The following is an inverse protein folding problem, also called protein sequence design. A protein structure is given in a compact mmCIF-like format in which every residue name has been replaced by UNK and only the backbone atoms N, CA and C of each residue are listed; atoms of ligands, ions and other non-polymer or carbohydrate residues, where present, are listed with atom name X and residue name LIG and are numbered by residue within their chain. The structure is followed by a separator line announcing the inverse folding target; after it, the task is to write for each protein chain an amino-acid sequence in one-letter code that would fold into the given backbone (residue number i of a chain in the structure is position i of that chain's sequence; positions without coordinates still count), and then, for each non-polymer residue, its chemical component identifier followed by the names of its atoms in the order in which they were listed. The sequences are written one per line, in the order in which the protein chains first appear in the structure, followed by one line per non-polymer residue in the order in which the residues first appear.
data_IF_917298313634
#
_entry.id   IF_917298313634
#
_cell.length_a   1.000
_cell.length_b   1.000
_cell.length_c   1.000
_cell.angle_alpha   90.00
_cell.angle_beta   90.00
_cell.angle_gamma   90.00
#
_symmetry.space_group_name_H-M   'P 1'
#
loop_
_entity.id
_entity.type
_entity.pdbx_description
1 polymer ?
#
# COMPACT_ATOMS: atom_id res chain seq x y z
N UNK A 1 -13.99 16.08 14.47
CA UNK A 1 -12.58 16.31 13.99
C UNK A 1 -12.27 17.32 13.69
N UNK A 2 -10.77 17.77 13.63
CA UNK A 2 -10.64 18.88 13.11
C UNK A 2 -10.74 19.09 11.46
N UNK A 3 -10.81 18.38 11.00
CA UNK A 3 -10.97 18.33 9.28
C UNK A 3 -12.93 18.05 8.90
N UNK A 4 -13.58 18.10 10.28
CA UNK A 4 -15.15 17.26 10.01
C UNK A 4 -15.65 18.84 9.34
N UNK A 5 -16.98 18.40 7.80
CA UNK A 5 -17.18 19.91 7.43
C UNK A 5 -16.54 20.60 6.01
N UNK A 6 -14.77 19.51 6.05
CA UNK A 6 -14.44 19.98 4.37
C UNK A 6 -15.06 19.45 3.18
N UNK A 7 -16.19 18.66 3.48
CA UNK A 7 -16.88 17.91 2.08
C UNK A 7 -17.45 19.37 1.60
N UNK A 8 -18.43 19.71 2.51
CA UNK A 8 -19.80 20.84 2.53
C UNK A 8 -18.86 22.20 2.73
N UNK A 9 -18.28 22.75 2.81
CA UNK A 9 -17.01 23.82 2.17
C UNK A 9 -16.78 23.72 0.99
N UNK A 10 -15.86 22.48 0.65
CA UNK A 10 -15.49 22.18 -0.97
C UNK A 10 -16.91 22.17 -1.76
N UNK A 11 -18.26 21.52 -1.29
CA UNK A 11 -19.24 22.12 -2.24
C UNK A 11 -19.78 22.98 -2.42
N UNK A 12 -19.45 24.12 -0.97
CA UNK A 12 -20.51 25.31 -1.15
C UNK A 12 -19.11 26.10 -1.99
N UNK A 13 -17.97 25.70 -2.58
CA UNK A 13 -17.18 26.21 -3.57
C UNK A 13 -17.65 26.23 -5.35
N UNK A 14 -18.59 25.65 -5.27
CA UNK A 14 -18.77 24.83 -6.91
C UNK A 14 -19.89 25.13 -6.89
N UNK A 15 -21.31 25.46 -6.00
CA UNK A 15 -22.06 26.00 -6.12
C UNK A 15 -23.40 25.47 -4.92
N UNK A 16 -24.60 26.26 -5.18
CA UNK A 16 -25.49 26.36 -3.78
C UNK A 16 -26.18 24.76 -3.87
N UNK A 17 -26.46 24.30 -5.20
CA UNK A 17 -27.59 23.17 -5.37
C UNK A 17 -26.45 21.93 -5.84
N UNK A 18 -26.69 20.98 -4.98
CA UNK A 18 -26.54 19.15 -5.92
C UNK A 18 -26.95 19.14 -7.17
N UNK A 19 -27.34 19.98 -8.29
CA UNK A 19 -27.40 19.92 -9.37
C UNK A 19 -26.30 20.63 -10.38
N UNK A 20 -26.00 22.15 -9.50
CA UNK A 20 -25.15 22.64 -9.88
C UNK A 20 -23.75 21.97 -10.10
N UNK A 21 -23.23 21.22 -8.56
CA UNK A 21 -22.23 20.51 -8.64
C UNK A 21 -22.08 19.31 -9.43
N UNK A 22 -23.43 18.66 -9.55
CA UNK A 22 -22.64 17.72 -10.26
C UNK A 22 -22.47 18.14 -12.03
N UNK A 23 -22.08 18.95 -12.57
CA UNK A 23 -21.31 19.38 -13.90
C UNK A 23 -19.74 19.25 -13.38
N UNK A 24 -19.25 19.97 -12.04
CA UNK A 24 -18.18 19.73 -12.03
C UNK A 24 -17.75 18.72 -11.40
N UNK A 25 -18.09 17.54 -10.84
CA UNK A 25 -17.73 16.83 -10.67
C UNK A 25 -16.77 16.39 -9.68
N UNK A 26 -16.64 16.98 -8.42
CA UNK A 26 -16.02 17.66 -7.10
C UNK A 26 -16.69 16.73 -5.94
N UNK A 27 -15.48 15.86 -5.81
CA UNK A 27 -15.51 14.73 -4.21
C UNK A 27 -14.68 15.11 -3.78
N UNK A 28 -14.75 14.71 -2.44
CA UNK A 28 -13.48 14.63 -1.59
C UNK A 28 -13.54 13.33 -1.03
N UNK A 29 -12.16 12.59 -0.78
CA UNK A 29 -11.73 11.75 -0.08
C UNK A 29 -11.06 12.13 0.96
N UNK A 30 -11.29 12.11 1.82
CA UNK A 30 -10.06 12.05 3.06
C UNK A 30 -10.06 10.86 3.63
N UNK A 31 -8.56 10.46 4.30
CA UNK A 31 -8.07 9.71 5.09
C UNK A 31 -7.29 10.73 6.47
N UNK A 32 -7.71 10.57 7.76
CA UNK A 32 -6.77 11.50 8.59
C UNK A 32 -6.87 12.93 7.95
N UNK A 33 -5.57 13.10 7.96
CA UNK A 33 -5.10 14.31 7.56
C UNK A 33 -5.09 14.87 6.29
N UNK A 34 -4.73 13.40 5.74
CA UNK A 34 -4.76 13.24 4.06
C UNK A 34 -5.90 13.35 3.62
N UNK A 35 -6.40 13.91 2.49
CA UNK A 35 -6.98 14.13 1.41
C UNK A 35 -6.71 14.41 -0.12
N UNK A 36 -7.66 14.07 -0.78
CA UNK A 36 -7.84 14.22 -2.18
C UNK A 36 -8.97 14.90 -2.94
N UNK A 37 -9.13 15.56 -3.51
CA UNK A 37 -10.45 16.29 -4.34
C UNK A 37 -10.05 16.17 -5.87
N UNK A 38 -10.81 15.69 -6.37
CA UNK A 38 -11.42 15.51 -7.87
C UNK A 38 -12.37 16.47 -8.20
N UNK A 39 -11.97 17.02 -9.74
CA UNK A 39 -12.51 17.93 -10.23
C UNK A 39 -12.74 17.70 -11.76
N UNK A 40 -13.27 18.58 -12.50
CA UNK A 40 -13.57 18.28 -13.61
C UNK A 40 -12.83 19.07 -14.58
N UNK A 41 -11.85 20.35 -14.12
CA UNK A 41 -10.91 21.28 -14.70
C UNK A 41 -9.91 21.20 -13.30
N UNK A 42 -8.80 21.75 -13.59
CA UNK A 42 -7.59 22.52 -13.48
C UNK A 42 -8.09 23.83 -12.44
N UNK A 43 -8.63 24.48 -13.33
CA UNK A 43 -9.20 25.73 -13.07
C UNK A 43 -9.97 25.99 -12.20
N UNK A 44 -11.25 25.16 -12.10
CA UNK A 44 -11.99 24.62 -10.92
C UNK A 44 -11.66 24.53 -9.99
N UNK A 45 -10.42 23.37 -9.68
CA UNK A 45 -9.73 23.27 -8.73
C UNK A 45 -8.47 24.58 -7.92
N UNK A 46 -7.97 25.07 -8.62
CA UNK A 46 -7.27 26.20 -8.44
C UNK A 46 -8.10 27.32 -7.78
N UNK A 47 -9.17 27.91 -8.43
CA UNK A 47 -9.80 28.86 -8.42
C UNK A 47 -10.91 29.18 -7.20
N UNK A 48 -11.19 27.87 -7.23
CA UNK A 48 -12.51 27.91 -6.30
C UNK A 48 -12.55 26.72 -5.62
N UNK A 49 -11.63 25.51 -5.23
CA UNK A 49 -11.58 24.33 -4.21
C UNK A 49 -10.79 25.06 -3.77
N UNK A 50 -9.35 25.47 -4.39
CA UNK A 50 -8.19 25.20 -3.31
C UNK A 50 -8.63 26.78 -2.62
N UNK A 51 -8.92 27.89 -3.21
CA UNK A 51 -8.85 29.09 -2.01
C UNK A 51 -10.58 28.77 -0.51
N UNK A 52 -11.15 28.03 -0.73
CA UNK A 52 -12.21 27.40 -0.31
C UNK A 52 -11.46 26.57 0.45
N UNK A 53 -10.86 25.48 0.69
CA UNK A 53 -10.06 24.76 1.46
C UNK A 53 -9.17 25.35 2.81
N UNK A 54 -8.34 26.53 1.92
CA UNK A 54 -7.49 27.02 2.65
C UNK A 54 -7.85 28.08 3.54
N UNK A 55 -9.20 28.96 3.58
CA UNK A 55 -10.21 29.65 4.58
C UNK A 55 -10.40 28.62 5.44
N UNK A 56 -10.79 27.50 4.75
CA UNK A 56 -11.60 26.48 5.48
C UNK A 56 -10.59 26.15 6.76
N UNK A 57 -9.51 25.95 6.29
CA UNK A 57 -8.67 25.15 6.92
C UNK A 57 -7.82 26.21 8.29
N UNK A 58 -7.61 27.99 7.61
CA UNK A 58 -7.16 28.71 8.70
C UNK A 58 -8.36 29.36 9.41
N UNK A 59 -9.48 29.36 9.65
CA UNK A 59 -10.40 29.60 11.01
C UNK A 59 -10.42 28.23 12.11
N UNK A 60 -9.29 27.34 11.72
CA UNK A 60 -9.08 26.10 12.91
C UNK A 60 -7.51 26.11 13.03
N UNK A 61 -6.82 27.18 12.20
CA UNK A 61 -5.58 27.10 12.72
C UNK A 61 -4.71 26.06 12.12
N UNK A 62 -5.12 25.89 10.97
CA UNK A 62 -4.65 25.20 10.03
C UNK A 62 -4.33 25.31 8.91
N UNK A 63 -3.18 25.06 7.90
CA UNK A 63 -2.68 25.32 7.00
C UNK A 63 -1.74 24.24 6.08
N UNK A 64 -1.88 24.48 4.62
CA UNK A 64 -1.88 23.31 3.67
C UNK A 64 -0.43 23.90 3.25
N UNK A 65 0.16 22.35 3.27
CA UNK A 65 1.70 22.67 2.92
C UNK A 65 1.92 22.40 1.85
N UNK A 66 2.25 23.48 0.95
CA UNK A 66 2.36 24.21 -0.22
C UNK A 66 3.41 23.11 -0.97
N UNK A 67 4.40 22.53 -0.34
CA UNK A 67 5.02 21.55 -1.02
C UNK A 67 4.33 19.99 -1.20
N UNK A 68 3.42 19.98 -0.70
CA UNK A 68 2.25 18.57 -0.36
C UNK A 68 1.35 18.64 -1.60
N UNK A 69 1.21 20.12 -1.43
CA UNK A 69 -0.11 20.57 -2.18
C UNK A 69 0.22 20.27 -4.04
N UNK A 70 -0.46 19.89 -4.55
CA UNK A 70 0.17 19.46 -6.25
C UNK A 70 -1.37 18.93 -7.32
N UNK A 71 -1.96 20.04 -7.84
CA UNK A 71 -2.99 19.42 -8.79
C UNK A 71 -2.47 18.87 -10.02
N UNK A 72 -2.40 17.71 -10.21
CA UNK A 72 -2.46 16.92 -10.87
C UNK A 72 -3.28 16.27 -12.14
N UNK A 73 -3.74 15.69 -13.50
CA UNK A 73 -3.70 14.95 -14.22
C UNK A 73 -4.14 13.79 -14.01
N UNK A 74 -5.41 12.97 -13.91
CA UNK A 74 -5.00 11.85 -13.94
C UNK A 74 -4.37 10.69 -14.58
N UNK A 75 -3.85 11.27 -15.63
CA UNK A 75 -3.23 10.46 -16.51
C UNK A 75 -1.57 10.39 -16.54
N UNK A 76 -1.13 11.74 -15.34
CA UNK A 76 0.12 11.84 -14.82
C UNK A 76 -0.14 10.61 -14.08
N UNK A 77 -1.17 10.79 -12.85
CA UNK A 77 -1.20 10.54 -11.64
C UNK A 77 -0.79 11.00 -10.35
N UNK A 78 -1.05 10.48 -9.40
CA UNK A 78 -0.89 10.67 -7.82
C UNK A 78 -0.68 9.94 -7.23
N UNK A 79 0.21 10.22 -6.04
CA UNK A 79 0.32 8.81 -4.89
C UNK A 79 -0.78 9.80 -3.69
N UNK A 80 -1.23 8.26 -2.74
CA UNK A 80 -1.98 8.40 -1.72
C UNK A 80 -2.25 6.98 -1.28
N UNK A 81 -1.78 7.36 0.12
CA UNK A 81 -1.40 6.58 1.33
C UNK A 81 -0.70 5.16 0.79
N UNK A 82 -0.01 5.40 0.11
CA UNK A 82 1.56 4.75 -0.74
C UNK A 82 0.78 3.70 -1.23
N UNK A 83 0.14 4.43 -2.06
CA UNK A 83 -0.44 3.45 -3.45
C UNK A 83 -0.30 5.03 -4.65
N UNK A 84 0.06 4.70 -5.94
CA UNK A 84 -0.08 5.10 -6.93
C UNK A 84 -1.36 5.03 -7.72
N UNK A 85 -2.17 6.61 -7.69
CA UNK A 85 -3.88 5.79 -8.92
C UNK A 85 -3.26 7.04 -10.26
N UNK A 86 -3.49 6.17 -11.12
CA UNK A 86 -3.40 6.68 -12.68
C UNK A 86 -3.81 6.24 -13.38
N UNK A 87 -4.46 6.88 -14.59
CA UNK A 87 -5.29 6.35 -15.66
C UNK A 87 -4.42 6.15 -16.84
N UNK A 88 -4.16 4.73 -17.52
CA UNK A 88 -3.90 4.45 -18.44
C UNK A 88 -4.76 4.74 -19.63
N UNK A 89 -4.94 4.94 -21.15
CA UNK A 89 -5.35 4.68 -22.15
C UNK A 89 -7.07 4.64 -21.81
N UNK A 90 -7.38 5.50 -20.93
CA UNK A 90 -9.09 5.11 -20.33
C UNK A 90 -9.17 4.10 -19.03
N UNK A 91 -8.23 3.32 -18.85
CA UNK A 91 -8.15 1.99 -17.46
C UNK A 91 -7.37 2.73 -16.55
N UNK A 92 -8.16 3.00 -14.97
CA UNK A 92 -7.24 3.05 -13.92
C UNK A 92 -6.57 2.44 -13.30
N UNK A 93 -5.49 2.22 -13.07
CA UNK A 93 -4.64 1.08 -12.32
C UNK A 93 -4.45 1.94 -11.24
N UNK A 94 -4.83 1.46 -10.31
CA UNK A 94 -4.14 1.69 -8.81
C UNK A 94 -2.89 0.37 -8.35
N UNK A 95 -0.97 1.08 -8.21
CA UNK A 95 -0.30 0.47 -8.25
C UNK A 95 0.49 0.95 -6.61
N UNK A 96 1.14 0.19 -5.92
CA UNK A 96 2.10 0.12 -4.92
C UNK A 96 2.70 1.68 -5.52
N UNK A 97 2.96 2.43 -4.50
CA UNK A 97 3.48 4.04 -5.02
C UNK A 97 4.88 3.68 -5.00
N UNK A 98 5.99 4.14 -5.92
CA UNK A 98 7.33 3.99 -6.00
C UNK A 98 8.33 3.93 -4.32
N UNK A 99 7.42 5.17 -4.07
CA UNK A 99 7.96 5.39 -2.43
C UNK A 99 7.87 4.23 -1.68
N UNK A 100 6.79 3.95 -1.45
CA UNK A 100 6.35 2.95 -0.74
C UNK A 100 6.94 1.79 -0.98
N UNK A 101 7.34 1.09 -2.07
CA UNK A 101 8.22 0.41 -2.73
C UNK A 101 9.64 0.31 -2.00
N UNK A 102 9.65 1.43 -2.39
CA UNK A 102 11.32 1.54 -2.00
C UNK A 102 11.63 1.73 -0.28
N UNK A 103 10.96 2.18 0.39
CA UNK A 103 10.55 2.40 2.09
C UNK A 103 10.36 0.41 2.22
N UNK A 104 10.06 -0.24 1.64
CA UNK A 104 9.89 -1.23 2.44
C UNK A 104 11.24 -2.13 2.22
N UNK A 105 11.79 -1.89 0.59
CA UNK A 105 13.52 -2.28 0.65
C UNK A 105 14.32 -1.66 1.29
N UNK A 106 14.17 -0.33 1.84
CA UNK A 106 15.31 -0.19 2.71
C UNK A 106 15.15 -0.41 4.46
N UNK A 107 13.78 -0.32 4.53
CA UNK A 107 13.80 -1.80 5.98
C UNK A 107 14.32 -3.01 6.05
N UNK A 108 13.89 -3.79 4.72
CA UNK A 108 14.58 -4.99 4.49
C UNK A 108 15.96 -4.72 4.43
N UNK A 109 16.82 -4.35 3.51
CA UNK A 109 18.00 -3.54 3.40
C UNK A 109 18.84 -3.03 4.85
N UNK A 110 18.05 -2.47 5.77
CA UNK A 110 18.48 -2.34 6.96
C UNK A 110 18.27 -3.68 7.94
N UNK A 111 17.50 -4.15 7.98
CA UNK A 111 17.38 -5.70 8.54
C UNK A 111 18.73 -6.44 8.42
N UNK A 112 19.33 -6.89 7.20
CA UNK A 112 20.02 -7.82 6.52
C UNK A 112 21.79 -6.80 7.18
N UNK A 113 21.25 -5.61 6.90
CA UNK A 113 22.75 -4.74 7.40
C UNK A 113 22.95 -4.59 8.77
N UNK A 114 21.87 -4.96 9.69
CA UNK A 114 22.05 -4.93 11.02
C UNK A 114 22.60 -6.70 11.49
N UNK A 115 21.92 -7.33 11.01
CA UNK A 115 22.44 -8.64 11.24
C UNK A 115 23.10 -9.54 10.47
N UNK A 116 24.24 -8.60 10.27
CA UNK A 116 25.53 -9.57 9.29
C UNK A 116 26.08 -10.76 9.88
N UNK A 117 25.87 -10.69 11.17
CA UNK A 117 26.68 -11.96 11.81
C UNK A 117 25.38 -13.07 12.85
N UNK A 118 24.30 -12.92 12.67
CA UNK A 118 23.14 -13.05 12.91
C UNK A 118 22.54 -14.54 12.35
N UNK A 119 22.17 -15.41 13.32
CA UNK A 119 21.48 -16.80 12.30
C UNK A 119 20.37 -16.76 11.20
N UNK A 120 20.87 -17.76 10.30
CA UNK A 120 19.31 -17.87 9.20
C UNK A 120 18.03 -17.68 9.84
N UNK A 121 17.84 -18.57 11.21
CA UNK A 121 16.78 -17.96 11.50
C UNK A 121 15.86 -16.84 11.57
N UNK A 122 16.77 -16.15 12.97
CA UNK A 122 16.62 -14.97 13.22
C UNK A 122 16.41 -13.88 12.16
N UNK A 123 17.28 -13.94 11.06
CA UNK A 123 16.90 -13.32 9.86
C UNK A 123 15.22 -13.33 9.28
N UNK A 124 15.17 -14.54 9.01
CA UNK A 124 13.94 -15.15 8.67
C UNK A 124 12.58 -14.54 9.54
N UNK A 125 12.88 -14.85 10.52
CA UNK A 125 11.67 -13.99 12.05
C UNK A 125 11.96 -12.72 11.55
N UNK A 126 12.75 -11.72 11.25
CA UNK A 126 12.45 -10.19 11.60
C UNK A 126 12.33 -9.68 9.86
N UNK A 127 12.15 -10.74 9.09
CA UNK A 127 11.90 -10.44 7.74
C UNK A 127 10.41 -10.46 7.41
N UNK A 128 9.66 -11.81 7.94
CA UNK A 128 8.55 -12.23 7.60
C UNK A 128 7.47 -11.38 7.94
N UNK A 129 7.38 -10.78 8.84
CA UNK A 129 6.47 -9.50 9.26
C UNK A 129 6.53 -8.87 8.88
N UNK A 130 7.48 -8.14 7.95
CA UNK A 130 7.85 -6.70 7.19
C UNK A 130 7.46 -7.06 5.84
N UNK A 131 7.85 -8.49 5.53
CA UNK A 131 7.51 -9.39 3.47
C UNK A 131 5.86 -8.75 3.93
N UNK A 132 5.33 -9.92 4.90
CA UNK A 132 4.23 -9.79 4.80
C UNK A 132 3.22 -8.80 5.59
N UNK A 133 3.13 -7.71 6.04
CA UNK A 133 2.85 -6.56 6.65
C UNK A 133 2.12 -5.86 4.82
N UNK A 134 3.32 -5.60 5.05
CA UNK A 134 3.29 -4.59 3.35
C UNK A 134 2.15 -5.46 1.95
N UNK A 135 2.75 -6.79 1.80
CA UNK A 135 2.20 -7.42 0.83
C UNK A 135 0.49 -7.75 1.08
N UNK A 136 0.21 -7.90 2.84
CA UNK A 136 -1.39 -7.88 3.26
C UNK A 136 -1.82 -6.24 2.90
N UNK A 137 -0.89 -5.47 3.08
CA UNK A 137 -1.68 -4.13 2.61
C UNK A 137 -2.21 -3.30 1.16
N UNK A 138 -1.06 -4.07 0.74
CA UNK A 138 -0.82 -3.99 -1.15
C UNK A 138 -1.78 -5.00 -1.87
N UNK A 139 -2.39 -5.58 -1.23
CA UNK A 139 -2.76 -7.13 -1.57
C UNK A 139 -4.08 -6.77 -2.43
N UNK A 140 -4.96 -5.83 -2.21
CA UNK A 140 -6.01 -5.32 -2.85
C UNK A 140 -5.92 -4.46 -4.34
N UNK A 141 -4.76 -4.30 -4.55
CA UNK A 141 -4.18 -3.18 -5.71
C UNK A 141 -4.00 -4.31 -6.25
N UNK A 142 -2.77 -3.62 -7.29
CA UNK A 142 -2.38 -4.18 -8.91
C UNK A 142 -1.07 -4.59 -8.89
N UNK A 143 -0.78 -5.41 -7.67
CA UNK A 143 0.41 -5.30 -6.94
C UNK A 143 1.81 -6.66 -7.53
N UNK A 144 0.75 -7.46 -8.27
CA UNK A 144 1.29 -9.21 -8.56
C UNK A 144 3.16 -8.46 -9.12
N UNK A 145 3.01 -7.44 -10.43
CA UNK A 145 4.93 -7.20 -10.62
C UNK A 145 5.24 -6.62 -9.58
N UNK A 146 5.05 -5.93 -8.83
CA UNK A 146 6.10 -5.46 -7.48
C UNK A 146 6.30 -6.63 -6.41
N UNK A 147 4.89 -7.89 -6.30
CA UNK A 147 5.42 -8.43 -5.35
C UNK A 147 6.75 -9.18 -5.78
N UNK A 148 6.67 -9.77 -7.35
CA UNK A 148 7.64 -10.63 -8.24
C UNK A 148 8.94 -9.88 -7.79
N UNK A 149 9.10 -8.30 -8.04
CA UNK A 149 10.40 -7.33 -8.40
C UNK A 149 11.10 -7.38 -6.65
N UNK A 150 10.00 -7.36 -5.75
CA UNK A 150 10.18 -7.31 -4.40
C UNK A 150 11.12 -8.35 -3.85
N UNK A 151 10.19 -9.51 -4.45
CA UNK A 151 11.08 -10.80 -3.48
C UNK A 151 12.18 -11.27 -4.57
N UNK A 152 12.39 -10.85 -5.90
CA UNK A 152 13.86 -11.22 -6.45
C UNK A 152 14.71 -10.17 -5.65
N UNK A 153 14.71 -8.51 -4.93
CA UNK A 153 15.78 -8.01 -4.74
C UNK A 153 15.65 -8.17 -3.56
N UNK A 154 15.23 -9.12 -2.71
CA UNK A 154 15.13 -9.74 -1.45
C UNK A 154 15.91 -10.91 -1.36
N UNK A 155 15.44 -11.48 -2.18
CA UNK A 155 16.66 -12.84 -2.46
C UNK A 155 18.42 -12.32 -3.12
N UNK A 156 18.15 -11.35 -3.83
CA UNK A 156 19.70 -11.30 -3.83
C UNK A 156 20.56 -10.42 -2.53
N UNK A 157 19.29 -9.54 -2.02
CA UNK A 157 20.11 -9.16 -0.94
C UNK A 157 20.73 -10.28 0.59
N UNK A 158 19.70 -11.23 0.08
CA UNK A 158 19.82 -12.68 1.30
C UNK A 158 20.96 -13.52 0.71
N UNK A 159 21.24 -13.39 -0.81
CA UNK A 159 22.40 -14.16 -1.30
C UNK A 159 23.70 -13.33 -1.60
N UNK A 160 23.70 -12.39 -1.23
CA UNK A 160 24.93 -11.44 -0.59
C UNK A 160 25.32 -11.52 0.66
N UNK A 161 24.44 -11.32 1.57
CA UNK A 161 24.77 -11.87 3.18
C UNK A 161 25.10 -12.92 3.19
N UNK A 162 24.77 -14.13 2.29
CA UNK A 162 24.86 -15.47 2.81
C UNK A 162 26.31 -15.50 2.14
N UNK A 163 27.06 -15.18 1.19
CA UNK A 163 28.36 -15.24 0.63
C UNK A 163 29.42 -14.45 1.16
N UNK A 164 28.57 -13.29 1.66
CA UNK A 164 29.84 -12.64 2.61
C UNK A 164 30.21 -13.77 3.54
N UNK A 165 29.06 -14.67 4.38
CA UNK A 165 29.37 -14.96 5.77
C UNK A 165 30.36 -16.35 5.39
N UNK A 166 30.91 -16.61 4.21
CA UNK A 166 31.58 -17.68 3.72
C UNK A 166 32.47 -17.54 2.76
N UNK A 167 33.62 -16.64 2.68
CA UNK A 167 34.26 -15.93 1.56
C UNK A 167 35.33 -16.97 1.28
N UNK A 168 35.49 -18.25 2.18
CA UNK A 168 36.32 -19.49 1.58
C UNK A 168 35.59 -20.11 0.91
N UNK A 169 34.04 -20.35 1.10
CA UNK A 169 33.63 -21.32 0.33
C UNK A 169 32.80 -21.30 -0.84
N UNK A 170 32.97 -22.16 -2.05
CA UNK A 170 32.18 -22.19 -3.47
C UNK A 170 30.57 -21.71 -3.58
N UNK A 171 29.97 -21.38 -4.46
CA UNK A 171 28.83 -20.81 -4.72
C UNK A 171 27.90 -21.87 -4.28
N UNK A 172 27.98 -23.16 -4.56
CA UNK A 172 27.38 -24.63 -4.81
C UNK A 172 27.31 -24.74 -3.38
N UNK A 173 28.31 -24.63 -2.51
CA UNK A 173 28.23 -24.89 -1.11
C UNK A 173 27.31 -24.30 -0.14
N UNK A 174 27.38 -22.75 -0.84
CA UNK A 174 26.53 -21.63 -0.02
C UNK A 174 24.93 -21.95 -0.67
N UNK A 175 24.35 -22.39 -1.63
CA UNK A 175 23.64 -22.75 -2.30
C UNK A 175 22.40 -23.52 -1.20
N UNK A 176 23.25 -25.07 -1.18
CA UNK A 176 23.15 -25.98 -0.50
C UNK A 176 22.92 -25.63 1.30
N UNK A 177 23.57 -25.12 1.82
CA UNK A 177 23.53 -24.84 3.14
C UNK A 177 22.15 -23.91 3.60
N UNK A 178 21.59 -22.65 2.35
CA UNK A 178 20.93 -22.03 2.89
C UNK A 178 20.09 -21.93 2.16
N UNK A 179 19.73 -22.33 0.78
CA UNK A 179 18.59 -22.42 0.03
C UNK A 179 18.10 -23.94 -0.01
N UNK A 180 17.10 -23.92 -0.15
CA UNK A 180 16.59 -25.73 -0.10
C UNK A 180 15.80 -25.82 -1.23
N UNK A 181 15.70 -27.11 -1.47
CA UNK A 181 14.23 -27.14 -2.36
C UNK A 181 13.10 -27.02 -1.79
N UNK A 182 11.90 -26.77 -2.19
CA UNK A 182 10.39 -26.89 -1.77
C UNK A 182 9.39 -27.32 -2.39
N UNK A 183 9.01 -28.19 -2.62
CA UNK A 183 8.19 -28.72 -3.87
C UNK A 183 8.79 -28.38 -4.91
N UNK A 184 8.02 -27.90 -5.93
CA UNK A 184 8.90 -27.56 -7.36
C UNK A 184 9.60 -26.18 -7.50
N UNK A 185 9.61 -25.94 -6.37
CA UNK A 185 10.56 -24.11 -5.99
C UNK A 185 12.34 -24.72 -5.61
N UNK A 186 13.10 -24.33 -6.38
CA UNK A 186 14.59 -24.59 -5.74
C UNK A 186 14.84 -22.91 -5.04
N UNK A 187 15.82 -22.58 -4.68
CA UNK A 187 16.36 -21.36 -4.14
C UNK A 187 15.26 -20.83 -2.84
N UNK A 188 14.62 -21.93 -2.12
CA UNK A 188 14.03 -21.48 -0.96
C UNK A 188 14.92 -21.24 0.61
N UNK A 189 14.72 -20.08 0.97
CA UNK A 189 15.82 -19.31 2.09
C UNK A 189 14.88 -20.10 2.97
N UNK A 190 16.00 -21.68 3.84
CA UNK A 190 14.74 -21.56 4.68
C UNK A 190 15.96 -22.34 5.80
N UNK A 191 15.42 -22.34 7.01
CA UNK A 191 16.45 -22.54 8.61
C UNK A 191 15.66 -23.62 9.28
N UNK A 192 16.32 -24.93 9.74
CA UNK A 192 15.53 -25.25 10.89
C UNK A 192 15.46 -25.00 12.19
N UNK A 193 14.72 -24.95 12.60
CA UNK A 193 14.47 -24.56 14.04
C UNK A 193 14.01 -26.23 15.47
N UNK A 194 14.18 -25.99 16.38
CA UNK A 194 14.27 -26.68 17.21
C UNK A 194 12.59 -26.61 17.77
N UNK A 195 12.24 -25.24 17.70
CA UNK A 195 10.28 -24.85 18.26
C UNK A 195 9.64 -25.33 17.18
N UNK A 196 10.12 -24.80 15.81
CA UNK A 196 8.92 -24.87 14.86
C UNK A 196 9.19 -25.09 13.46
N UNK A 197 9.84 -26.43 13.74
CA UNK A 197 10.28 -27.24 12.46
C UNK A 197 11.20 -26.19 11.24
N UNK A 198 10.72 -26.57 10.06
CA UNK A 198 11.33 -26.15 9.22
C UNK A 198 10.67 -24.34 8.77
N UNK A 199 11.30 -23.04 9.15
CA UNK A 199 10.93 -21.79 8.81
C UNK A 199 11.48 -21.56 7.41
N UNK A 200 10.86 -20.64 6.71
CA UNK A 200 10.99 -20.43 5.69
C UNK A 200 10.67 -18.54 5.60
N UNK A 201 11.35 -17.86 4.28
CA UNK A 201 11.68 -16.61 4.17
C UNK A 201 9.86 -16.42 3.35
N UNK A 202 8.87 -15.40 3.56
CA UNK A 202 7.87 -15.34 3.54
C UNK A 202 8.07 -14.72 2.11
N UNK A 203 7.34 -14.96 1.44
CA UNK A 203 7.41 -13.82 0.01
C UNK A 203 5.72 -13.41 -0.21
N UNK A 204 5.90 -11.84 -1.01
CA UNK A 204 4.96 -11.45 -1.24
C UNK A 204 3.85 -12.06 -2.48
N UNK A 205 4.97 -12.63 -3.23
CA UNK A 205 3.75 -13.86 -4.24
C UNK A 205 3.12 -14.29 -3.99
N UNK A 206 2.99 -14.82 -2.81
CA UNK A 206 2.47 -15.95 -2.37
C UNK A 206 0.89 -15.52 -1.97
N UNK A 207 0.59 -14.09 -2.10
CA UNK A 207 -0.07 -13.52 -1.05
C UNK A 207 -1.47 -13.38 -3.02
N UNK A 208 -2.85 -13.94 -2.48
CA UNK A 208 -3.05 -13.88 -4.09
C UNK A 208 -3.88 -11.94 -3.65
N UNK A 209 -3.91 -11.53 -4.84
CA UNK A 209 -4.50 -10.54 -4.69
C UNK A 209 -6.16 -10.79 -5.05
N UNK A 210 -7.05 -9.63 -4.15
CA UNK A 210 -7.67 -9.94 -3.39
C UNK A 210 -8.68 -8.48 -3.61
N UNK A 211 -9.39 -8.36 -4.92
CA UNK A 211 -10.04 -7.24 -5.23
C UNK A 211 -11.19 -6.74 -4.26
N UNK A 212 -11.19 -5.33 -3.45
CA UNK A 212 -11.91 -4.74 -2.45
C UNK A 212 -12.92 -4.52 -2.79
N UNK A 213 -14.24 -5.05 -2.14
CA UNK A 213 -15.41 -4.78 -2.31
C UNK A 213 -15.69 -3.88 -1.51
N UNK A 214 -16.19 -2.61 -2.57
CA UNK A 214 -16.72 -1.63 -1.60
C UNK A 214 -18.16 -1.53 -0.33
N UNK A 215 -18.02 -0.88 0.34
CA UNK A 215 -19.14 -1.02 2.15
C UNK A 215 -20.32 -0.09 0.68
N UNK A 216 -21.07 -0.78 1.35
CA UNK A 216 -22.45 -0.39 0.51
C UNK A 216 -22.66 1.26 2.01
N UNK A 217 -22.57 2.41 1.05
CA UNK A 217 -22.09 3.96 2.66
C UNK A 217 -23.66 3.86 2.79
N UNK A 218 -24.78 3.86 2.93
CA UNK A 218 -26.04 3.66 3.70
C UNK A 218 -26.14 2.39 4.55
N UNK A 219 -25.31 1.50 4.87
CA UNK A 219 -25.33 -0.04 5.41
C UNK A 219 -24.74 0.12 6.79
N UNK A 220 -25.74 -0.10 7.69
CA UNK A 220 -25.83 0.36 9.11
C UNK A 220 -25.48 -0.57 9.90
N UNK A 221 -24.69 -1.61 10.71
CA UNK A 221 -24.66 -2.33 11.29
C UNK A 221 -25.30 -2.87 12.14
N UNK A 222 -25.81 -1.36 12.63
CA UNK A 222 -26.93 -1.93 13.65
C UNK A 222 -28.34 -2.10 13.18
N UNK A 223 -28.45 -1.99 11.94
CA UNK A 223 -29.80 -1.80 11.31
C UNK A 223 -29.90 -3.54 10.55
N UNK A 224 -31.25 -4.01 11.57
CA UNK A 224 -31.71 -5.26 11.28
C UNK A 224 -31.65 -5.84 9.51
N UNK A 225 -31.92 -4.92 8.17
CA UNK A 225 -32.23 -5.02 7.18
C UNK A 225 -31.19 -5.30 6.82
N UNK A 226 -29.93 -4.98 7.18
CA UNK A 226 -28.55 -4.88 6.72
C UNK A 226 -28.10 -6.21 7.37
N UNK A 227 -28.92 -7.02 8.06
CA UNK A 227 -27.77 -8.26 8.66
C UNK A 227 -27.06 -9.06 8.17
N UNK A 228 -28.34 -9.52 6.66
CA UNK A 228 -27.99 -10.24 5.37
C UNK A 228 -26.80 -9.72 4.89
N UNK A 229 -26.62 -8.95 4.61
CA UNK A 229 -25.09 -7.87 3.85
C UNK A 229 -24.20 -8.04 4.79
N UNK A 230 -24.11 -7.52 6.22
CA UNK A 230 -22.95 -8.33 6.82
C UNK A 230 -22.82 -9.57 6.74
N UNK A 231 -23.45 -10.51 7.09
CA UNK A 231 -23.44 -11.71 7.20
C UNK A 231 -22.48 -12.44 6.09
N UNK A 232 -23.43 -12.46 4.88
CA UNK A 232 -22.44 -12.27 3.48
C UNK A 232 -21.13 -11.97 3.29
N UNK A 233 -20.71 -10.34 3.78
CA UNK A 233 -19.42 -10.18 3.58
C UNK A 233 -18.58 -11.03 5.05
N UNK A 234 -19.08 -11.27 6.09
CA UNK A 234 -17.87 -12.25 7.16
C UNK A 234 -17.55 -13.11 6.22
N UNK A 235 -18.60 -14.12 5.97
CA UNK A 235 -18.09 -15.37 4.98
C UNK A 235 -17.54 -15.15 4.15
N UNK A 236 -17.41 -13.90 3.25
CA UNK A 236 -16.80 -13.81 1.94
C UNK A 236 -15.04 -13.80 2.45
N UNK A 237 -14.92 -13.15 3.59
CA UNK A 237 -13.55 -12.57 4.14
C UNK A 237 -12.92 -13.83 4.55
N UNK A 238 -13.36 -14.80 4.85
CA UNK A 238 -12.57 -15.85 5.71
C UNK A 238 -12.62 -16.88 4.36
N UNK A 239 -12.86 -16.96 3.15
CA UNK A 239 -12.38 -17.89 1.68
C UNK A 239 -10.79 -17.33 1.38
#
# INVERSE_FOLDING_TARGET
MTLDGLEAAVDASVGPTQRARRKFKVNVNRYADDFVVTGVSKEILEQNVLPAIKQFLTVRGLELSEEKTRVTHIADGFDFLGQNIRKYGGKLLIKPANKSVKALLEKVREIVRNNTSATQTNLILQLNPVIRGWAMYHRHVVSKSHFTSIDAHIWQLLWKWAMRRHPTKGTGWVKHKYFHVEGHRTWAFTARTKARGVIRLFRATMIPIVRHVKIRGQANPFDLAWSSYFARRRTATDG
#
